data_IF_295073539400
#
_entry.id   IF_295073539400
#
_cell.length_a   1.000
_cell.length_b   1.000
_cell.length_c   1.000
_cell.angle_alpha   90.00
_cell.angle_beta   90.00
_cell.angle_gamma   90.00
#
_symmetry.space_group_name_H-M   'P 1'
#
loop_
_entity.id
_entity.type
_entity.pdbx_description
1 polymer ?
#
# COMPACT_ATOMS: atom_id res chain seq x y z
N UNK A 1 -50.43 -31.08 -6.49
CA UNK A 1 -49.28 -30.96 -5.76
C UNK A 1 -48.29 -30.37 -6.63
N UNK A 2 -48.29 -28.99 -7.13
CA UNK A 2 -47.29 -28.45 -7.86
C UNK A 2 -45.43 -28.08 -6.85
N UNK A 3 -44.64 -29.24 -7.84
CA UNK A 3 -43.18 -29.57 -7.52
C UNK A 3 -42.84 -27.99 -7.27
N UNK A 4 -42.30 -27.11 -6.44
CA UNK A 4 -41.74 -26.26 -6.82
C UNK A 4 -40.11 -26.66 -7.68
N UNK A 5 -39.60 -26.83 -8.35
CA UNK A 5 -37.92 -27.30 -9.36
C UNK A 5 -37.66 -25.57 -8.52
N UNK A 6 -36.65 -26.27 -7.56
CA UNK A 6 -35.63 -25.43 -7.16
C UNK A 6 -34.45 -25.06 -8.73
N UNK A 7 -34.18 -23.38 -8.82
CA UNK A 7 -33.13 -23.40 -9.60
C UNK A 7 -31.59 -23.97 -9.30
N UNK A 8 -30.74 -23.91 -10.04
CA UNK A 8 -29.79 -24.20 -9.28
C UNK A 8 -28.45 -23.06 -8.89
N UNK A 9 -27.45 -23.28 -7.88
CA UNK A 9 -26.72 -22.06 -7.52
C UNK A 9 -25.77 -21.27 -8.52
N UNK A 10 -26.09 -20.18 -8.38
CA UNK A 10 -24.82 -19.60 -9.59
C UNK A 10 -23.46 -20.18 -9.55
N UNK A 11 -22.92 -20.29 -10.74
CA UNK A 11 -21.29 -20.47 -10.76
C UNK A 11 -20.48 -19.56 -10.06
N UNK A 12 -19.36 -20.17 -9.52
CA UNK A 12 -18.77 -19.57 -8.64
C UNK A 12 -17.67 -18.65 -9.42
N UNK A 13 -18.14 -17.36 -8.82
CA UNK A 13 -17.90 -16.02 -9.76
C UNK A 13 -16.27 -15.97 -8.81
N UNK A 14 -14.84 -16.15 -10.12
CA UNK A 14 -13.67 -15.60 -9.73
C UNK A 14 -13.25 -14.55 -9.20
N UNK A 15 -13.54 -13.96 -8.01
CA UNK A 15 -12.89 -12.66 -7.50
C UNK A 15 -11.55 -13.07 -7.86
N UNK A 16 -11.14 -12.30 -8.84
CA UNK A 16 -9.77 -11.94 -9.00
C UNK A 16 -9.13 -12.34 -10.60
N UNK A 17 -8.50 -11.54 -10.91
CA UNK A 17 -7.44 -11.26 -12.17
C UNK A 17 -7.18 -12.87 -12.68
N UNK A 18 -7.63 -13.60 -13.81
CA UNK A 18 -7.33 -14.75 -14.08
C UNK A 18 -5.93 -14.97 -14.46
N UNK A 19 -5.30 -16.01 -13.86
CA UNK A 19 -3.95 -16.33 -14.30
C UNK A 19 -4.21 -17.35 -15.41
N UNK A 20 -3.41 -17.13 -16.19
CA UNK A 20 -2.59 -18.37 -17.17
C UNK A 20 -4.04 -18.81 -18.28
N UNK A 21 -3.72 -17.72 -19.71
CA UNK A 21 -3.91 -18.49 -21.22
C UNK A 21 -2.51 -17.63 -21.83
N UNK A 22 -2.20 -18.11 -22.86
CA UNK A 22 -1.09 -18.95 -22.92
C UNK A 22 -0.38 -17.45 -23.93
N UNK A 23 1.13 -17.63 -24.23
CA UNK A 23 2.09 -17.13 -24.92
C UNK A 23 2.06 -17.33 -26.13
N UNK A 24 1.11 -16.71 -27.02
CA UNK A 24 1.37 -16.16 -28.59
C UNK A 24 0.51 -15.13 -28.84
N UNK A 25 1.42 -13.93 -28.47
CA UNK A 25 0.97 -12.88 -29.56
C UNK A 25 1.89 -11.49 -29.38
N UNK A 26 2.91 -11.25 -30.27
CA UNK A 26 3.57 -10.02 -29.80
C UNK A 26 3.00 -9.00 -30.25
N UNK A 27 3.22 -7.33 -29.27
CA UNK A 27 3.14 -6.38 -29.65
C UNK A 27 1.83 -5.61 -29.39
N UNK A 28 2.22 -4.44 -28.47
CA UNK A 28 1.41 -3.78 -28.02
C UNK A 28 0.53 -4.20 -26.95
N UNK A 29 0.57 -4.24 -25.61
CA UNK A 29 0.05 -4.25 -24.85
C UNK A 29 0.70 -3.31 -23.33
N UNK A 30 0.13 -1.84 -23.07
CA UNK A 30 0.65 -1.62 -21.85
C UNK A 30 1.27 -2.21 -20.85
N UNK A 31 2.37 -2.20 -20.31
CA UNK A 31 2.48 -3.25 -19.15
C UNK A 31 2.76 -2.20 -18.26
N UNK A 32 1.28 -2.76 -17.56
CA UNK A 32 1.52 -2.44 -15.91
C UNK A 32 2.53 -2.75 -14.74
N UNK A 33 3.78 -1.76 -15.56
CA UNK A 33 4.64 -1.11 -14.87
C UNK A 33 4.46 -1.46 -13.54
N UNK A 34 3.72 -2.11 -12.52
CA UNK A 34 3.72 -2.21 -11.26
C UNK A 34 4.82 -1.19 -10.43
N UNK A 35 3.89 -0.18 -9.91
CA UNK A 35 4.88 1.03 -9.78
C UNK A 35 6.18 1.00 -8.51
N UNK A 36 7.14 1.32 -9.50
CA UNK A 36 8.46 0.59 -8.66
C UNK A 36 8.29 0.98 -7.27
N UNK A 37 8.84 0.25 -6.00
CA UNK A 37 8.27 0.34 -4.23
C UNK A 37 9.39 1.47 -4.33
N UNK A 38 8.78 2.42 -3.79
CA UNK A 38 9.30 3.94 -3.46
C UNK A 38 10.75 4.01 -2.99
N UNK A 39 11.64 4.32 -3.07
CA UNK A 39 12.72 3.83 -2.74
C UNK A 39 12.86 4.30 -1.41
N UNK A 40 13.09 3.57 -0.16
CA UNK A 40 13.24 4.09 1.30
C UNK A 40 14.76 4.75 1.39
N UNK A 41 14.20 5.82 1.77
CA UNK A 41 15.40 6.56 2.51
C UNK A 41 16.92 6.01 3.18
N UNK A 42 18.11 5.96 2.61
CA UNK A 42 19.39 5.30 3.57
C UNK A 42 19.24 5.49 4.85
N UNK A 43 19.61 4.57 5.66
CA UNK A 43 19.68 4.61 7.29
C UNK A 43 20.28 5.44 7.37
N UNK A 44 21.23 5.77 7.21
CA UNK A 44 22.38 7.37 7.41
C UNK A 44 21.13 8.38 7.56
N UNK A 45 20.28 8.93 6.34
CA UNK A 45 19.63 10.09 6.00
C UNK A 45 18.22 9.81 7.42
N UNK A 46 17.70 8.78 7.43
CA UNK A 46 16.54 8.48 8.10
C UNK A 46 17.03 8.77 9.75
N UNK A 47 18.55 8.35 10.38
CA UNK A 47 18.69 8.54 11.70
C UNK A 47 19.22 10.07 12.11
N UNK A 48 19.88 10.54 10.95
CA UNK A 48 20.53 11.94 11.20
C UNK A 48 19.96 12.83 12.19
N UNK A 49 18.44 12.98 12.56
CA UNK A 49 17.74 13.59 13.38
C UNK A 49 17.79 14.63 12.71
N UNK A 50 17.85 15.48 11.63
CA UNK A 50 18.20 16.97 11.05
C UNK A 50 17.48 16.95 10.28
N UNK A 51 16.96 17.90 10.41
CA UNK A 51 15.83 18.42 9.42
C UNK A 51 14.55 17.44 9.00
N UNK A 52 13.91 16.78 10.05
CA UNK A 52 12.80 15.56 9.64
C UNK A 52 11.57 16.86 10.24
N UNK A 53 11.04 17.90 9.58
CA UNK A 53 9.67 18.33 9.65
C UNK A 53 8.27 17.78 9.44
N UNK A 54 7.91 17.35 10.31
CA UNK A 54 6.20 16.78 10.02
C UNK A 54 5.53 17.97 9.30
N UNK A 55 4.88 17.26 7.66
CA UNK A 55 4.04 18.04 7.53
C UNK A 55 2.53 17.14 7.03
N UNK A 56 1.62 17.88 6.84
CA UNK A 56 0.23 17.12 6.76
C UNK A 56 -0.24 16.63 5.34
N UNK A 57 -0.35 15.50 4.84
CA UNK A 57 -0.34 14.87 3.52
C UNK A 57 -1.52 14.16 2.93
N UNK A 58 -1.72 13.63 1.90
CA UNK A 58 -2.43 13.09 1.98
C UNK A 58 -3.00 11.47 2.92
N UNK A 59 -4.37 11.09 3.19
CA UNK A 59 -4.24 9.68 3.75
C UNK A 59 -3.58 8.69 3.20
N UNK A 60 -2.28 7.76 3.75
CA UNK A 60 -1.50 6.72 3.78
C UNK A 60 -1.67 5.73 4.52
N UNK A 61 -1.31 4.97 4.40
CA UNK A 61 -0.56 3.91 5.37
C UNK A 61 1.62 4.47 6.27
N UNK A 62 1.09 4.12 6.83
CA UNK A 62 2.34 4.33 8.11
C UNK A 62 3.42 3.52 7.16
N UNK A 63 5.01 3.57 7.38
CA UNK A 63 5.86 3.37 6.91
C UNK A 63 6.56 2.83 7.76
N UNK A 64 6.31 2.96 8.98
CA UNK A 64 7.20 1.96 10.35
C UNK A 64 6.54 0.54 10.30
N UNK A 65 7.77 -0.10 10.42
CA UNK A 65 7.38 -1.35 9.99
C UNK A 65 6.40 -2.12 11.03
N UNK A 66 6.28 -1.66 12.23
CA UNK A 66 5.25 -2.29 13.90
C UNK A 66 4.38 -1.55 13.36
N UNK A 67 4.10 -0.40 12.18
CA UNK A 67 2.66 0.13 12.31
C UNK A 67 1.61 -0.49 11.54
N UNK A 68 0.09 -0.78 11.08
CA UNK A 68 -0.80 -1.19 9.95
C UNK A 68 -1.72 0.01 9.86
N UNK A 69 -1.26 0.95 10.69
CA UNK A 69 -2.45 2.08 10.98
C UNK A 69 -2.15 3.56 9.17
N UNK A 70 -3.15 4.03 9.34
CA UNK A 70 -3.41 5.34 8.26
C UNK A 70 -2.62 6.51 9.02
N UNK A 71 -1.97 7.01 8.04
CA UNK A 71 -1.52 8.23 9.00
C UNK A 71 -1.37 9.46 7.86
N UNK A 72 -1.92 10.85 7.67
CA UNK A 72 -1.92 12.23 7.29
C UNK A 72 -0.90 12.71 7.19
N UNK A 73 0.23 12.40 7.95
CA UNK A 73 1.59 13.05 8.12
C UNK A 73 2.49 12.18 7.76
N UNK A 74 4.02 13.03 6.96
CA UNK A 74 5.20 12.79 6.39
C UNK A 74 5.97 13.58 6.88
N UNK A 75 7.04 12.90 6.86
CA UNK A 75 8.37 13.69 6.66
C UNK A 75 8.43 14.87 5.49
N UNK A 76 9.44 15.58 5.54
CA UNK A 76 9.52 16.33 4.68
C UNK A 76 10.83 15.99 4.05
N UNK A 77 12.08 16.05 5.03
CA UNK A 77 12.87 15.15 4.18
C UNK A 77 13.03 13.73 3.61
N UNK A 78 12.67 12.74 4.65
CA UNK A 78 11.95 11.32 4.03
C UNK A 78 11.46 11.03 3.10
N UNK A 79 10.35 11.94 3.32
CA UNK A 79 8.88 11.72 2.12
C UNK A 79 7.92 10.51 2.61
N UNK A 80 8.38 9.87 3.35
CA UNK A 80 7.55 8.85 4.37
C UNK A 80 6.47 9.34 5.35
N UNK A 81 5.19 8.59 5.09
CA UNK A 81 4.24 8.39 5.97
C UNK A 81 4.17 7.76 7.10
N UNK A 82 4.19 8.43 8.77
CA UNK A 82 4.66 8.34 9.67
C UNK A 82 3.49 8.77 10.73
N UNK A 83 2.59 7.86 12.09
CA UNK A 83 2.05 8.60 12.60
C UNK A 83 2.52 9.48 13.41
N UNK A 84 1.62 10.53 13.76
CA UNK A 84 2.04 11.37 14.95
C UNK A 84 0.76 11.30 15.56
N UNK A 85 0.35 10.68 16.43
CA UNK A 85 -0.80 10.93 17.67
C UNK A 85 -0.48 10.63 19.08
N UNK A 86 -1.58 11.11 20.09
CA UNK A 86 -0.88 11.09 21.37
C UNK A 86 -0.71 9.69 22.40
N UNK A 87 -1.14 8.78 20.95
CA UNK A 87 -1.32 7.25 21.56
C UNK A 87 0.49 6.44 21.10
N UNK A 88 0.79 7.11 19.99
CA UNK A 88 2.19 6.78 19.18
C UNK A 88 2.70 7.99 18.43
N UNK A 89 3.92 7.47 18.77
CA UNK A 89 4.86 8.44 17.86
C UNK A 89 5.41 7.94 16.93
N UNK A 90 5.09 7.35 15.94
CA UNK A 90 5.85 6.21 14.53
C UNK A 90 7.01 7.37 14.13
N UNK A 91 6.92 8.37 13.91
CA UNK A 91 7.89 9.65 13.59
C UNK A 91 8.86 9.59 14.70
N UNK A 92 8.79 10.10 15.55
CA UNK A 92 10.04 9.49 16.47
C UNK A 92 10.61 8.39 16.17
N UNK A 93 9.74 7.16 16.36
CA UNK A 93 10.05 5.62 16.94
C UNK A 93 11.30 5.17 15.15
N UNK A 94 10.69 6.32 13.76
CA UNK A 94 10.80 6.02 13.22
C UNK A 94 12.59 6.82 12.83
N UNK A 95 13.10 7.86 13.37
CA UNK A 95 13.76 8.61 13.01
C UNK A 95 15.49 8.58 14.48
N UNK A 96 14.84 7.55 15.23
CA UNK A 96 15.41 7.41 16.15
C UNK A 96 16.14 6.25 16.23
#
# INVERSE_FOLDING_TARGET
KSLLQSSPPPPPVQRGRPSLQNISDRNNTTIDVRAAPVPVPPTSTRIDKFDHWPVSTTKGRCRNGRCLEYSRISCTKCKVRLCLNEKKNCFKDYHH
#
